data_IF_737525319152
#
_entry.id   IF_737525319152
#
_cell.length_a   1.000
_cell.length_b   1.000
_cell.length_c   1.000
_cell.angle_alpha   90.00
_cell.angle_beta   90.00
_cell.angle_gamma   90.00
#
_symmetry.space_group_name_H-M   'P 1'
#
loop_
_entity.id
_entity.type
_entity.pdbx_description
1 polymer ?
#
# COMPACT_ATOMS: atom_id res chain seq x y z
N UNK A 1 40.86 -11.46 -20.38
CA UNK A 1 39.91 -10.88 -21.78
C UNK A 1 38.09 -11.61 -21.58
N UNK A 2 37.12 -10.39 -21.56
CA UNK A 2 36.25 -11.02 -21.46
C UNK A 2 35.62 -11.60 -19.95
N UNK A 3 34.09 -10.94 -19.58
CA UNK A 3 33.66 -9.59 -19.94
C UNK A 3 32.50 -9.84 -18.26
N UNK A 4 32.40 -8.59 -17.57
CA UNK A 4 31.56 -8.90 -16.55
C UNK A 4 29.42 -9.26 -17.05
N UNK A 5 29.44 -9.63 -16.52
CA UNK A 5 27.67 -9.63 -16.15
C UNK A 5 27.45 -10.24 -15.17
N UNK A 6 27.34 -8.96 -13.90
CA UNK A 6 26.51 -9.17 -12.59
C UNK A 6 25.00 -8.78 -13.32
N UNK A 7 24.41 -9.79 -13.66
CA UNK A 7 23.06 -9.50 -14.15
C UNK A 7 22.11 -9.15 -12.43
N UNK A 8 22.25 -7.86 -12.85
CA UNK A 8 21.48 -7.19 -12.19
C UNK A 8 20.41 -7.67 -11.55
N UNK A 9 19.85 -8.41 -11.04
CA UNK A 9 18.46 -8.81 -10.90
C UNK A 9 17.45 -7.14 -10.93
N UNK A 10 16.78 -7.16 -11.92
CA UNK A 10 15.81 -5.71 -11.75
C UNK A 10 15.51 -5.66 -10.19
N UNK A 11 15.46 -4.74 -9.77
CA UNK A 11 15.36 -4.43 -8.17
C UNK A 11 13.89 -4.32 -8.44
N UNK A 12 13.03 -5.74 -8.35
CA UNK A 12 11.79 -5.59 -8.15
C UNK A 12 11.73 -5.07 -6.97
N UNK A 13 11.07 -3.55 -7.42
CA UNK A 13 11.07 -2.08 -6.93
C UNK A 13 9.29 -2.29 -6.58
N UNK A 14 9.20 -3.37 -5.32
CA UNK A 14 8.38 -3.86 -4.60
C UNK A 14 7.45 -2.62 -3.95
N UNK A 15 6.62 -1.86 -5.14
CA UNK A 15 6.02 -0.68 -4.18
C UNK A 15 5.06 -0.73 -3.45
N UNK A 16 5.21 -1.27 -2.16
CA UNK A 16 4.53 -1.71 -1.43
C UNK A 16 3.90 -0.86 -0.19
N UNK A 17 5.08 0.16 -0.05
CA UNK A 17 4.45 1.70 1.13
C UNK A 17 5.18 2.84 0.58
N UNK A 18 4.84 3.54 0.14
CA UNK A 18 5.11 4.88 0.46
C UNK A 18 4.24 5.36 1.68
N UNK A 19 5.45 6.48 2.49
CA UNK A 19 5.09 6.65 3.91
C UNK A 19 4.95 8.64 3.49
N UNK A 20 3.93 9.23 3.82
CA UNK A 20 3.15 10.20 4.09
C UNK A 20 4.12 10.98 5.03
N UNK A 21 4.86 12.01 5.21
CA UNK A 21 5.37 12.77 6.16
C UNK A 21 5.13 14.38 5.82
N UNK A 22 5.22 15.13 6.41
CA UNK A 22 4.89 15.18 7.59
C UNK A 22 3.21 15.75 8.10
N UNK A 23 2.74 14.57 7.93
CA UNK A 23 1.31 14.62 8.72
C UNK A 23 1.40 14.40 10.38
N UNK A 24 0.32 14.31 10.88
CA UNK A 24 0.47 14.56 12.46
C UNK A 24 0.37 13.71 13.04
N UNK A 25 -0.01 12.37 12.11
CA UNK A 25 -0.22 10.86 12.34
C UNK A 25 0.47 9.80 11.19
N UNK A 26 1.63 8.81 11.71
CA UNK A 26 2.01 8.57 10.86
C UNK A 26 1.25 7.32 9.99
N UNK A 27 0.81 8.09 8.55
CA UNK A 27 -0.05 7.23 7.68
C UNK A 27 1.50 6.62 6.77
N UNK A 28 0.38 5.30 6.87
CA UNK A 28 1.30 3.99 5.66
C UNK A 28 0.30 3.85 4.84
N UNK A 29 1.06 4.07 3.38
CA UNK A 29 -0.10 3.99 2.28
C UNK A 29 0.76 2.63 1.75
N UNK A 30 -0.05 1.69 0.64
CA UNK A 30 0.70 0.54 -0.18
C UNK A 30 -0.43 0.46 -1.18
N UNK A 31 0.29 1.12 -2.15
CA UNK A 31 -0.21 1.58 -3.85
C UNK A 31 0.05 0.47 -5.23
N UNK A 32 -0.52 -0.13 -5.56
CA UNK A 32 -0.17 -1.19 -6.74
C UNK A 32 -0.67 -0.50 -8.32
N UNK A 33 0.64 -1.01 -8.88
CA UNK A 33 0.20 -0.74 -10.62
C UNK A 33 0.36 -1.94 -11.09
N UNK A 34 0.93 -3.12 -10.23
CA UNK A 34 0.50 -4.30 -10.99
C UNK A 34 -0.32 -5.32 -10.05
N UNK A 35 -0.51 -6.44 -10.67
CA UNK A 35 -1.53 -7.22 -9.48
C UNK A 35 -0.44 -8.47 -8.88
N UNK A 36 1.09 -8.89 -8.95
CA UNK A 36 1.51 -9.42 -9.01
C UNK A 36 2.19 -8.98 -7.31
N UNK A 37 1.92 -7.75 -6.77
CA UNK A 37 2.29 -7.24 -5.38
C UNK A 37 1.42 -7.26 -4.77
N UNK A 38 0.19 -8.23 -4.94
CA UNK A 38 -1.44 -7.84 -4.07
C UNK A 38 -0.81 -9.02 -2.96
N UNK A 39 0.16 -9.93 -3.42
CA UNK A 39 0.69 -10.98 -2.13
C UNK A 39 1.38 -10.25 -0.96
N UNK A 40 2.44 -8.95 -1.33
CA UNK A 40 3.09 -8.68 -0.77
C UNK A 40 2.06 -7.40 0.20
N UNK A 41 0.67 -7.21 -0.98
CA UNK A 41 -0.05 -6.26 0.27
C UNK A 41 -0.59 -7.17 1.46
N UNK A 42 -1.38 -8.53 1.05
CA UNK A 42 -1.63 -9.53 1.89
C UNK A 42 -0.68 -9.67 2.94
N UNK A 43 0.82 -9.88 2.80
CA UNK A 43 1.57 -10.01 3.81
C UNK A 43 1.45 -8.96 4.71
N UNK A 44 1.78 -7.61 4.28
CA UNK A 44 1.74 -6.60 4.99
C UNK A 44 0.64 -5.68 5.79
N UNK A 45 -0.95 -6.43 5.48
CA UNK A 45 -1.59 -6.62 5.97
C UNK A 45 -1.81 -7.34 7.12
N UNK A 46 -1.23 -8.34 7.14
CA UNK A 46 -0.68 -9.80 8.07
C UNK A 46 -0.19 -9.15 8.83
N UNK A 47 0.95 -8.41 8.35
CA UNK A 47 1.99 -7.76 9.37
C UNK A 47 1.48 -7.19 10.40
N UNK A 48 0.76 -6.20 9.95
CA UNK A 48 -0.38 -4.91 10.91
C UNK A 48 -1.23 -5.66 11.95
N UNK A 49 -1.68 -6.29 11.36
CA UNK A 49 -2.62 -7.36 12.54
C UNK A 49 -1.75 -8.17 13.08
N UNK A 50 -0.50 -8.58 13.35
CA UNK A 50 0.14 -9.11 14.55
C UNK A 50 0.57 -8.00 15.10
N UNK A 51 1.03 -6.71 14.70
CA UNK A 51 1.25 -5.58 15.58
C UNK A 51 0.44 -4.93 16.22
N UNK A 52 -0.89 -5.89 16.15
CA UNK A 52 -1.86 -4.61 16.46
C UNK A 52 -2.39 -3.72 16.15
N UNK A 53 -2.18 -3.08 15.00
CA UNK A 53 -2.45 -1.83 14.46
C UNK A 53 -3.36 -1.70 13.55
N UNK A 54 -3.78 -2.74 13.21
CA UNK A 54 -5.34 -3.14 12.83
C UNK A 54 -5.71 -4.03 13.39
N UNK A 55 -7.19 -4.12 13.59
CA UNK A 55 -8.14 -4.75 14.41
C UNK A 55 -8.13 -6.43 13.77
N UNK A 56 -8.38 -7.19 14.70
CA UNK A 56 -7.98 -8.68 14.04
C UNK A 56 -9.30 -9.18 13.02
N UNK A 57 -10.49 -8.65 13.05
CA UNK A 57 -11.62 -8.52 12.25
C UNK A 57 -10.71 -7.93 10.71
N UNK A 58 -10.04 -7.46 10.46
CA UNK A 58 -9.44 -6.67 9.14
C UNK A 58 -8.64 -7.54 8.87
N UNK A 59 -9.06 -8.12 7.38
CA UNK A 59 -8.65 -9.53 6.94
C UNK A 59 -8.10 -9.02 5.09
N UNK A 60 -7.31 -9.26 4.35
CA UNK A 60 -7.18 -8.81 3.09
C UNK A 60 -7.12 -10.14 2.05
N UNK A 61 -7.72 -10.26 1.57
CA UNK A 61 -8.13 -11.67 0.38
C UNK A 61 -7.99 -10.94 -1.05
N UNK A 62 -7.48 -11.87 -1.99
CA UNK A 62 -7.50 -11.64 -3.06
C UNK A 62 -8.14 -12.38 -3.78
N UNK A 63 -9.11 -11.68 -4.79
CA UNK A 63 -10.03 -12.50 -5.89
C UNK A 63 -9.43 -13.32 -6.86
N UNK A 64 -9.56 -14.53 -6.97
CA UNK A 64 -8.78 -15.08 -8.78
C UNK A 64 -9.88 -14.72 -9.96
N UNK A 65 -10.14 -13.48 -10.02
CA UNK A 65 -10.76 -12.87 -11.30
C UNK A 65 -9.47 -12.35 -11.93
N UNK A 66 -9.51 -12.33 -13.69
CA UNK A 66 -8.58 -11.94 -14.46
C UNK A 66 -8.86 -10.57 -14.85
N UNK A 67 -8.29 -9.48 -14.57
CA UNK A 67 -7.04 -9.41 -13.12
C UNK A 67 -7.28 -9.58 -11.84
N UNK A 68 -6.45 -10.04 -11.11
CA UNK A 68 -6.68 -10.39 -9.83
C UNK A 68 -6.91 -9.28 -8.88
N UNK A 69 -7.61 -9.30 -7.69
CA UNK A 69 -8.44 -7.69 -7.69
C UNK A 69 -8.02 -7.89 -5.79
N UNK A 70 -7.21 -7.10 -4.81
CA UNK A 70 -7.19 -7.38 -3.77
C UNK A 70 -8.61 -7.19 -2.80
N UNK A 71 -9.18 -7.47 -1.86
CA UNK A 71 -10.13 -6.95 -1.10
C UNK A 71 -9.55 -6.76 0.07
N UNK A 72 -10.43 -5.88 1.31
CA UNK A 72 -10.12 -5.25 2.57
C UNK A 72 -11.67 -5.78 2.86
N UNK A 73 -11.75 -6.80 3.78
CA UNK A 73 -13.01 -6.75 5.00
C UNK A 73 -12.46 -6.22 5.98
N UNK A 74 -13.57 -5.47 6.80
CA UNK A 74 -13.63 -5.20 7.37
C UNK A 74 -14.81 -4.94 8.73
N UNK A 75 -15.44 -4.79 9.76
CA UNK A 75 -16.72 -4.85 10.19
C UNK A 75 -17.79 -4.17 10.03
N UNK A 76 -17.33 -2.49 8.31
CA UNK A 76 -17.74 -2.43 7.82
C UNK A 76 -18.79 -2.86 6.46
N UNK A 77 -17.69 -3.40 6.28
CA UNK A 77 -18.75 -4.66 4.82
C UNK A 77 -16.44 -4.94 3.93
N UNK A 78 -17.11 -5.45 2.49
CA UNK A 78 -15.85 -5.63 1.83
C UNK A 78 -15.39 -4.73 0.83
N UNK A 79 -14.79 -3.80 0.63
CA UNK A 79 -14.00 -3.24 0.08
C UNK A 79 -13.02 -3.57 -0.80
N UNK A 80 -13.21 -3.11 -2.25
CA UNK A 80 -12.17 -3.97 -3.60
C UNK A 80 -11.37 -2.51 -3.22
N UNK A 81 -9.88 -3.37 -3.32
CA UNK A 81 -8.77 -2.04 -3.78
C UNK A 81 -8.75 -2.79 -5.13
N UNK A 82 -9.26 -1.64 -5.90
CA UNK A 82 -9.13 -2.15 -7.71
C UNK A 82 -7.28 -1.25 -7.49
N UNK A 83 -6.48 -1.29 -8.82
CA UNK A 83 -5.74 -1.52 -9.23
C UNK A 83 -5.64 0.29 -9.59
N UNK A 84 -4.07 0.69 -9.01
CA UNK A 84 -3.98 2.55 -9.17
C UNK A 84 -4.75 2.58 -7.46
N UNK A 85 -5.45 2.07 -6.98
CA UNK A 85 -5.99 2.38 -5.26
C UNK A 85 -4.81 2.22 -4.44
N UNK A 86 -5.31 3.00 -3.35
CA UNK A 86 -4.34 3.09 -2.02
C UNK A 86 -4.92 2.18 -0.78
N UNK A 87 -4.20 1.40 -0.14
CA UNK A 87 -4.82 1.17 1.26
C UNK A 87 -4.08 1.82 1.98
N UNK A 88 -4.79 1.99 2.76
CA UNK A 88 -3.85 3.70 4.02
C UNK A 88 -4.46 3.05 5.00
N UNK A 89 -3.20 2.55 6.04
CA UNK A 89 -2.81 2.82 7.33
C UNK A 89 -2.89 4.44 8.26
N UNK A 90 -4.22 4.62 9.04
CA UNK A 90 -4.48 5.38 9.82
C UNK A 90 -4.76 5.26 11.21
N UNK A 91 -4.63 6.41 12.03
CA UNK A 91 -5.13 6.68 13.17
C UNK A 91 -6.46 5.22 13.31
N UNK A 92 -7.15 5.99 12.38
CA UNK A 92 -8.55 5.06 12.57
C UNK A 92 -8.74 2.95 12.00
N UNK A 93 -7.24 2.68 11.25
CA UNK A 93 -6.86 1.76 11.03
C UNK A 93 -7.21 1.62 9.28
N UNK A 94 -7.33 0.74 8.90
CA UNK A 94 -6.66 0.53 7.24
C UNK A 94 -8.11 0.78 6.82
N UNK A 95 -7.67 0.80 5.38
CA UNK A 95 -8.87 1.37 4.38
C UNK A 95 -8.72 1.79 3.44
N UNK A 96 -9.50 1.51 2.02
CA UNK A 96 -8.90 1.51 0.80
C UNK A 96 -10.09 3.39 0.68
N UNK A 97 -8.23 4.09 -0.17
CA UNK A 97 -9.02 4.85 -0.97
C UNK A 97 -8.62 4.94 -2.30
N UNK A 98 -10.02 5.46 -3.30
CA UNK A 98 -8.98 5.89 -4.66
C UNK A 98 -7.81 7.08 -4.79
N UNK A 99 -7.14 6.64 -5.77
CA UNK A 99 -6.25 8.04 -5.66
C UNK A 99 -6.55 9.24 -5.82
N UNK A 100 -7.80 10.26 -6.39
CA UNK A 100 -8.16 11.04 -6.57
C UNK A 100 -8.04 11.50 -4.97
N UNK A 101 -9.19 10.56 -4.41
CA UNK A 101 -9.29 10.60 -3.08
C UNK A 101 -8.26 11.21 -1.72
N UNK A 102 -7.43 9.69 -2.04
CA UNK A 102 -6.02 10.21 -1.55
C UNK A 102 -5.54 11.21 -1.98
N UNK A 103 -5.10 12.06 -3.05
CA UNK A 103 -4.34 12.71 -3.01
C UNK A 103 -5.02 14.55 -2.45
N UNK A 104 -6.55 14.04 -2.59
CA UNK A 104 -7.01 15.58 -1.85
C UNK A 104 -6.50 15.25 -0.63
N UNK A 105 -6.95 13.86 0.17
CA UNK A 105 -7.08 14.18 1.52
C UNK A 105 -5.47 14.02 1.89
N UNK A 106 -4.92 13.41 1.08
CA UNK A 106 -3.41 13.66 1.68
C UNK A 106 -2.58 14.43 0.75
N UNK A 107 -3.17 15.85 0.54
CA UNK A 107 -2.02 16.69 -0.35
C UNK A 107 -0.99 17.38 0.52
N UNK A 108 -0.18 16.82 0.10
CA UNK A 108 1.64 17.49 -0.02
C UNK A 108 1.18 18.80 0.49
N UNK A 109 1.44 19.21 2.14
CA UNK A 109 1.98 20.56 2.50
C UNK A 109 2.94 20.47 1.96
N UNK A 110 2.90 21.54 1.12
CA UNK A 110 4.37 22.04 -0.10
C UNK A 110 5.63 21.99 -0.28
N UNK A 111 6.14 21.11 -0.85
CA UNK A 111 7.44 21.22 -1.28
C UNK A 111 8.22 22.25 -0.66
N UNK A 112 8.27 21.60 0.83
CA UNK A 112 9.59 22.42 1.43
C UNK A 112 10.89 21.92 1.01
N UNK A 113 11.47 22.38 0.14
CA UNK A 113 12.38 22.37 -0.22
C UNK A 113 13.59 22.30 0.84
N UNK A 114 14.33 20.97 1.19
CA UNK A 114 15.18 20.65 2.21
C UNK A 114 16.47 21.62 1.44
N UNK A 115 16.68 23.31 1.74
CA UNK A 115 17.75 23.59 1.61
C UNK A 115 18.52 23.90 3.22
N UNK A 116 19.74 22.65 2.89
CA UNK A 116 20.61 22.76 3.97
C UNK A 116 21.96 22.85 3.22
#
# INVERSE_FOLDING_TARGET
MFEHSATLSPVRRSTVARYYQPWPAPVQAAHYTDSTVLSDISHWVTALRQQGKVAPEVTFTITTDDPPTGLLTDPTGTHPLPLKAFLVLSHRGLHVLDPHTFHRTYHSPTDREWST
#
